data_IF_125566507407
#
_entry.id   IF_125566507407
#
_cell.length_a   1.000
_cell.length_b   1.000
_cell.length_c   1.000
_cell.angle_alpha   90.00
_cell.angle_beta   90.00
_cell.angle_gamma   90.00
#
_symmetry.space_group_name_H-M   'P 1'
#
loop_
_entity.id
_entity.type
_entity.pdbx_description
1 polymer ?
#
# COMPACT_ATOMS: atom_id res chain seq x y z
N UNK A 1 -15.88 51.15 -10.66
CA UNK A 1 -15.22 50.22 -11.80
C UNK A 1 -14.31 49.22 -10.38
N UNK A 2 -15.33 48.45 -9.89
CA UNK A 2 -14.86 47.70 -8.57
C UNK A 2 -14.07 46.08 -9.72
N UNK A 3 -13.02 46.19 -8.80
CA UNK A 3 -11.61 45.45 -9.29
C UNK A 3 -12.39 43.76 -9.02
N UNK A 4 -13.20 43.17 -9.45
CA UNK A 4 -13.35 41.78 -9.63
C UNK A 4 -11.93 40.89 -9.19
N UNK A 5 -11.37 41.04 -7.76
CA UNK A 5 -10.42 40.04 -7.64
C UNK A 5 -10.78 38.41 -7.95
N UNK A 6 -9.87 37.93 -8.97
CA UNK A 6 -9.48 36.93 -9.33
C UNK A 6 -9.28 35.91 -8.37
N UNK A 7 -10.64 35.24 -8.09
CA UNK A 7 -10.64 33.58 -7.14
C UNK A 7 -9.77 32.84 -8.02
N UNK A 8 -8.53 32.77 -7.43
CA UNK A 8 -7.42 31.76 -7.76
C UNK A 8 -7.99 30.61 -6.52
N UNK A 9 -8.93 30.06 -7.40
CA UNK A 9 -9.50 28.62 -6.71
C UNK A 9 -7.88 27.51 -7.31
N UNK A 10 -7.14 27.71 -6.53
CA UNK A 10 -5.84 26.61 -6.62
C UNK A 10 -6.78 25.23 -6.44
N UNK A 11 -7.46 24.45 -7.37
CA UNK A 11 -8.03 23.30 -6.80
C UNK A 11 -6.68 22.60 -6.59
N UNK A 12 -6.13 22.07 -5.30
CA UNK A 12 -5.41 21.67 -4.66
C UNK A 12 -5.46 20.08 -5.20
N UNK A 13 -4.06 19.80 -6.06
CA UNK A 13 -3.76 18.21 -6.68
C UNK A 13 -4.19 17.18 -5.46
N UNK A 14 -4.97 16.28 -5.63
CA UNK A 14 -5.24 15.33 -4.85
C UNK A 14 -4.32 14.41 -4.53
N UNK A 15 -4.23 13.62 -3.38
CA UNK A 15 -3.16 12.90 -2.49
C UNK A 15 -3.51 11.80 -2.96
N UNK A 16 -2.36 10.95 -4.02
CA UNK A 16 -2.68 9.61 -4.14
C UNK A 16 -2.22 8.60 -3.60
N UNK A 17 -3.09 7.34 -3.19
CA UNK A 17 -2.69 6.44 -2.22
C UNK A 17 -2.83 5.17 -3.52
N UNK A 18 -1.96 4.55 -3.96
CA UNK A 18 -1.54 3.06 -4.51
C UNK A 18 -1.75 2.02 -3.10
N UNK A 19 -3.19 1.14 -3.22
CA UNK A 19 -3.34 0.31 -2.19
C UNK A 19 -3.07 -1.51 -2.73
N UNK A 20 -2.52 -2.21 -2.08
CA UNK A 20 -2.50 -3.66 -2.44
C UNK A 20 -2.61 -4.46 -1.84
N UNK A 21 -3.26 -5.64 -2.05
CA UNK A 21 -3.67 -7.22 -1.24
C UNK A 21 -3.03 -8.18 -1.98
N UNK A 22 -2.73 -9.36 -0.97
CA UNK A 22 -2.51 -10.70 -1.53
C UNK A 22 -3.56 -11.24 -1.45
N UNK A 23 -3.40 -12.53 -2.92
CA UNK A 23 -4.22 -13.45 -2.66
C UNK A 23 -4.36 -14.85 -2.28
N UNK A 24 -4.79 -15.82 -2.58
CA UNK A 24 -4.74 -17.00 -1.89
C UNK A 24 -3.39 -17.71 -1.51
N UNK A 25 -3.38 -18.12 -0.19
CA UNK A 25 -2.06 -18.64 0.22
C UNK A 25 -2.43 -19.81 1.21
N UNK A 26 -1.68 -21.32 1.15
CA UNK A 26 -2.36 -22.61 1.79
C UNK A 26 -3.74 -22.88 1.48
N UNK A 27 -3.88 -23.67 1.56
CA UNK A 27 -5.31 -24.97 1.17
C UNK A 27 -6.06 -24.07 2.99
N UNK A 28 -5.97 -23.57 4.03
CA UNK A 28 -6.87 -23.24 5.15
C UNK A 28 -7.12 -21.59 4.55
N UNK A 29 -6.59 -20.88 3.73
CA UNK A 29 -6.96 -19.65 3.40
C UNK A 29 -7.14 -19.39 1.55
N UNK A 30 -8.45 -20.12 1.07
CA UNK A 30 -8.46 -19.42 -0.03
C UNK A 30 -9.18 -18.57 -0.65
N UNK A 31 -9.82 -17.52 0.47
CA UNK A 31 -9.61 -16.19 0.56
C UNK A 31 -9.11 -15.30 1.54
N UNK A 32 -8.40 -14.39 1.05
CA UNK A 32 -7.44 -13.58 1.58
C UNK A 32 -8.04 -11.83 1.58
N UNK A 33 -8.65 -12.16 2.95
CA UNK A 33 -9.45 -11.24 3.60
C UNK A 33 -8.39 -9.34 3.11
N UNK A 34 -7.25 -9.78 3.06
CA UNK A 34 -6.01 -8.24 2.48
C UNK A 34 -6.42 -7.93 1.22
N UNK A 35 -6.78 -8.36 0.21
CA UNK A 35 -7.46 -8.65 -1.19
C UNK A 35 -8.55 -7.74 -1.01
N UNK A 36 -9.72 -8.93 -0.52
CA UNK A 36 -11.18 -8.79 -0.39
C UNK A 36 -11.60 -7.53 0.28
N UNK A 37 -10.89 -6.98 1.65
CA UNK A 37 -10.51 -5.56 1.76
C UNK A 37 -10.08 -4.76 0.55
N UNK A 38 -8.87 -4.60 -0.19
CA UNK A 38 -8.50 -3.78 -0.81
C UNK A 38 -9.39 -3.64 -2.43
N UNK A 39 -9.79 -4.14 -2.83
CA UNK A 39 -10.30 -4.38 -3.92
C UNK A 39 -12.09 -3.89 -3.47
N UNK A 40 -12.84 -3.36 -2.73
CA UNK A 40 -13.92 -3.10 -2.01
C UNK A 40 -13.55 -1.42 -1.85
N UNK A 41 -12.39 -1.00 -1.71
CA UNK A 41 -12.54 0.41 -1.98
C UNK A 41 -12.90 1.25 -2.89
N UNK A 42 -13.45 2.56 -2.18
CA UNK A 42 -13.88 3.73 -3.26
C UNK A 42 -12.71 3.69 -3.77
N UNK A 43 -12.63 4.75 -5.09
CA UNK A 43 -11.96 5.13 -5.98
C UNK A 43 -11.21 6.68 -4.94
N UNK A 44 -12.20 7.34 -4.72
CA UNK A 44 -12.02 8.48 -3.50
C UNK A 44 -12.75 8.28 -2.07
N UNK A 45 -11.38 9.03 -1.19
CA UNK A 45 -11.66 8.74 0.00
C UNK A 45 -12.66 9.62 0.66
N UNK A 46 -14.15 8.79 0.86
CA UNK A 46 -15.05 9.52 1.83
C UNK A 46 -14.61 10.58 2.79
N UNK A 47 -15.35 11.88 2.81
CA UNK A 47 -15.80 12.58 4.40
C UNK A 47 -15.77 11.67 5.10
N UNK A 48 -15.56 12.76 6.70
CA UNK A 48 -15.82 11.96 7.83
C UNK A 48 -17.54 11.88 8.45
N UNK A 49 -17.85 10.74 8.09
CA UNK A 49 -19.29 10.89 8.17
C UNK A 49 -19.65 10.91 9.81
N UNK A 50 -20.10 12.33 10.36
CA UNK A 50 -20.81 12.61 11.91
C UNK A 50 -21.42 11.13 12.03
N UNK A 51 -21.34 9.91 11.67
CA UNK A 51 -22.68 9.15 11.68
C UNK A 51 -21.83 7.51 12.20
N UNK A 52 -20.72 7.42 11.56
CA UNK A 52 -20.29 6.12 11.98
C UNK A 52 -20.25 5.44 13.28
N UNK A 53 -20.47 5.62 14.28
CA UNK A 53 -20.93 5.12 15.77
C UNK A 53 -21.86 4.48 16.17
N UNK A 54 -22.61 4.13 15.19
CA UNK A 54 -24.17 3.74 15.23
C UNK A 54 -23.94 2.11 14.33
N UNK A 55 -23.31 1.50 13.27
CA UNK A 55 -23.24 0.30 12.77
C UNK A 55 -22.65 -0.64 13.38
N UNK A 56 -21.91 -0.57 14.44
CA UNK A 56 -20.70 -1.60 15.06
C UNK A 56 -21.30 -1.95 16.26
N UNK A 57 -22.42 -2.49 16.87
CA UNK A 57 -22.62 -3.07 18.09
C UNK A 57 -23.17 -4.19 17.83
N UNK A 58 -22.48 -5.41 18.12
CA UNK A 58 -22.75 -6.56 18.74
C UNK A 58 -23.76 -6.74 19.47
N UNK A 59 -25.28 -7.26 20.38
CA UNK A 59 -25.98 -7.58 21.35
C UNK A 59 -24.58 -7.52 22.68
N UNK A 60 -24.74 -7.19 23.75
CA UNK A 60 -23.97 -7.25 25.02
C UNK A 60 -24.43 -8.74 25.68
N UNK A 61 -23.54 -9.32 26.22
CA UNK A 61 -23.53 -9.82 27.85
C UNK A 61 -22.22 -10.58 28.34
N UNK A 62 -21.30 -9.44 29.03
CA UNK A 62 -21.19 -10.30 29.87
C UNK A 62 -20.61 -9.47 31.17
N UNK A 63 -20.21 -8.50 32.23
CA UNK A 63 -19.59 -8.26 33.54
C UNK A 63 -18.29 -8.44 34.39
N UNK A 64 -17.33 -7.94 34.28
CA UNK A 64 -16.31 -7.82 35.41
C UNK A 64 -14.89 -8.15 35.29
N UNK A 65 -14.50 -6.82 35.67
CA UNK A 65 -12.62 -6.95 35.89
C UNK A 65 -12.45 -5.27 36.55
N UNK A 66 -12.33 -5.61 37.72
CA UNK A 66 -11.96 -3.70 37.96
C UNK A 66 -10.69 -3.15 38.37
N UNK A 67 -10.75 -2.15 37.73
CA UNK A 67 -9.40 -1.63 37.19
C UNK A 67 -8.80 -0.96 38.58
N UNK A 68 -7.24 -1.44 38.01
CA UNK A 68 -6.17 -0.83 38.90
C UNK A 68 -5.48 1.07 38.48
N UNK A 69 -4.95 1.46 39.12
CA UNK A 69 -4.94 3.16 39.05
C UNK A 69 -3.52 3.12 37.98
N UNK A 70 -3.72 3.31 36.53
CA UNK A 70 -2.25 3.69 35.84
C UNK A 70 -2.12 4.51 35.77
N UNK A 71 -0.92 5.45 35.62
CA UNK A 71 -0.38 6.37 35.84
C UNK A 71 -0.78 7.51 33.71
N UNK A 72 -2.03 8.20 33.84
CA UNK A 72 -2.00 8.62 32.65
C UNK A 72 -1.35 10.02 32.47
N UNK A 73 -0.09 9.50 31.61
CA UNK A 73 0.46 10.87 30.87
C UNK A 73 -0.44 11.20 29.71
N UNK A 74 -1.52 11.94 29.65
CA UNK A 74 -2.75 12.74 28.67
C UNK A 74 -1.62 13.59 27.99
N UNK A 75 -1.02 13.45 26.42
CA UNK A 75 -1.13 13.95 25.47
C UNK A 75 -2.06 14.07 24.82
N UNK A 76 -2.19 15.26 24.58
CA UNK A 76 -3.19 16.46 23.96
C UNK A 76 -4.02 15.63 22.96
N UNK A 77 -5.05 15.43 22.42
CA UNK A 77 -6.05 14.70 21.24
C UNK A 77 -5.05 15.83 19.86
N UNK A 78 -4.78 15.54 18.78
CA UNK A 78 -4.52 16.27 17.55
C UNK A 78 -5.68 17.47 17.32
N UNK A 79 -5.25 18.24 17.06
CA UNK A 79 -5.97 19.17 16.39
C UNK A 79 -7.10 18.60 14.71
N UNK A 80 -8.36 18.90 14.57
CA UNK A 80 -8.72 18.53 13.12
C UNK A 80 -7.91 19.35 12.33
N UNK A 81 -7.55 18.58 11.31
CA UNK A 81 -6.60 19.11 9.86
C UNK A 81 -7.49 18.35 8.92
N UNK A 82 -8.00 20.00 7.88
CA UNK A 82 -8.58 19.65 6.57
C UNK A 82 -7.40 18.88 5.89
N UNK A 83 -7.80 18.23 5.14
CA UNK A 83 -6.94 17.55 4.29
C UNK A 83 -7.61 18.01 2.94
N UNK A 84 -6.28 17.60 1.56
CA UNK A 84 -6.89 17.86 0.16
C UNK A 84 -7.76 16.81 -0.29
N UNK A 85 -8.46 16.25 -1.53
CA UNK A 85 -9.22 15.44 -1.93
C UNK A 85 -8.10 13.97 -2.01
N UNK A 86 -8.17 12.63 -1.62
CA UNK A 86 -7.58 11.96 -1.49
C UNK A 86 -8.08 10.73 -2.80
N UNK A 87 -7.23 10.59 -3.94
CA UNK A 87 -8.04 9.72 -4.59
C UNK A 87 -7.08 8.06 -4.39
N UNK A 88 -7.67 6.89 -4.22
CA UNK A 88 -7.41 5.93 -3.87
C UNK A 88 -7.17 4.96 -5.20
N UNK A 89 -5.92 4.22 -5.22
CA UNK A 89 -5.80 3.38 -6.71
C UNK A 89 -5.56 2.30 -6.03
N UNK A 90 -6.61 0.69 -6.55
CA UNK A 90 -6.37 -0.58 -6.05
C UNK A 90 -5.39 -1.20 -7.24
N UNK A 91 -4.68 -1.63 -6.87
CA UNK A 91 -3.84 -2.56 -7.53
C UNK A 91 -4.76 -4.05 -8.39
N UNK A 92 -4.74 -3.68 -9.87
CA UNK A 92 -5.73 -4.58 -10.36
C UNK A 92 -5.92 -5.83 -10.17
N UNK A 93 -4.97 -6.78 -9.90
CA UNK A 93 -5.06 -8.15 -9.62
C UNK A 93 -4.36 -8.52 -7.95
N UNK A 94 -4.98 -9.15 -7.48
CA UNK A 94 -4.25 -9.69 -5.81
C UNK A 94 -2.72 -10.44 -6.43
N UNK A 95 -1.74 -9.84 -5.61
CA UNK A 95 -0.49 -10.16 -5.60
C UNK A 95 -0.33 -11.39 -5.21
N UNK A 96 -0.08 -12.13 -6.29
CA UNK A 96 0.66 -13.57 -5.52
C UNK A 96 1.95 -13.30 -4.57
N UNK A 97 1.55 -14.64 -3.95
CA UNK A 97 2.62 -14.37 -2.39
C UNK A 97 3.46 -15.22 -3.24
N UNK A 98 4.48 -14.98 -3.93
CA UNK A 98 5.55 -15.08 -3.96
C UNK A 98 6.58 -14.20 -4.49
N UNK A 99 8.08 -14.92 -3.88
CA UNK A 99 9.49 -14.11 -3.69
C UNK A 99 9.45 -13.22 -5.34
N UNK A 100 9.58 -13.81 -6.46
CA UNK A 100 9.79 -13.51 -7.78
C UNK A 100 8.97 -12.35 -8.05
N UNK A 101 7.52 -12.57 -8.13
CA UNK A 101 6.45 -11.89 -8.64
C UNK A 101 6.63 -10.49 -7.87
N UNK A 102 6.91 -10.40 -6.20
CA UNK A 102 7.31 -9.29 -5.44
C UNK A 102 8.61 -8.49 -5.48
N UNK A 103 9.54 -9.16 -6.11
CA UNK A 103 10.77 -8.93 -6.76
C UNK A 103 10.55 -7.86 -7.85
N UNK A 104 9.62 -8.61 -8.76
CA UNK A 104 9.42 -7.74 -10.10
C UNK A 104 8.25 -6.72 -10.11
N UNK A 105 7.68 -6.77 -9.11
CA UNK A 105 6.35 -5.65 -9.04
C UNK A 105 6.77 -4.37 -8.83
N UNK A 106 7.51 -4.68 -7.29
CA UNK A 106 7.64 -3.28 -6.64
C UNK A 106 8.15 -2.33 -7.19
N UNK A 107 9.11 -2.51 -7.88
CA UNK A 107 9.48 -1.29 -9.16
C UNK A 107 8.68 -0.73 -9.55
N UNK A 108 7.56 -1.03 -10.36
CA UNK A 108 6.80 -0.89 -10.80
C UNK A 108 5.46 -0.48 -10.46
N UNK A 109 5.70 -0.46 -9.33
CA UNK A 109 4.39 0.25 -8.39
C UNK A 109 4.67 1.72 -8.33
N UNK A 110 5.78 2.41 -7.88
CA UNK A 110 6.23 3.38 -7.80
C UNK A 110 6.52 4.30 -9.14
N UNK A 111 6.13 3.86 -10.40
CA UNK A 111 5.83 4.50 -11.93
C UNK A 111 4.25 4.04 -12.07
N UNK A 112 4.19 4.83 -13.09
CA UNK A 112 2.61 5.02 -13.31
C UNK A 112 2.31 4.19 -14.05
N UNK A 113 1.48 3.23 -13.30
CA UNK A 113 0.32 2.25 -14.22
C UNK A 113 -0.64 3.19 -14.82
N UNK A 114 -1.00 3.41 -15.91
CA UNK A 114 -2.09 3.43 -16.49
C UNK A 114 -3.16 2.42 -16.53
N UNK A 115 -4.20 2.53 -15.49
CA UNK A 115 -5.52 1.44 -16.01
C UNK A 115 -5.70 1.53 -17.19
N UNK A 116 -5.17 0.48 -18.09
CA UNK A 116 -5.69 0.30 -19.20
C UNK A 116 -7.49 0.04 -19.22
N UNK A 117 -7.89 0.22 -19.90
CA UNK A 117 -9.61 0.02 -20.12
C UNK A 117 -9.72 -1.48 -20.14
N UNK A 118 -10.88 -2.33 -19.62
CA UNK A 118 -10.95 -3.38 -19.50
C UNK A 118 -11.24 -4.03 -21.00
N UNK A 119 -10.35 -5.04 -20.76
CA UNK A 119 -10.58 -6.06 -22.12
C UNK A 119 -12.04 -6.26 -22.79
N UNK A 120 -12.30 -5.45 -24.19
CA UNK A 120 -13.61 -6.12 -24.69
C UNK A 120 -13.35 -7.63 -25.15
N UNK A 121 -14.57 -8.25 -24.41
CA UNK A 121 -14.34 -9.58 -24.36
C UNK A 121 -14.36 -10.31 -25.76
N UNK A 122 -13.85 -11.73 -25.90
CA UNK A 122 -13.44 -12.09 -26.81
C UNK A 122 -14.71 -12.67 -27.74
N UNK A 123 -15.12 -12.23 -28.94
CA UNK A 123 -15.84 -12.36 -29.94
C UNK A 123 -15.85 -13.79 -30.05
N UNK A 124 -16.64 -15.25 -30.02
CA UNK A 124 -16.68 -16.65 -29.94
C UNK A 124 -16.32 -16.90 -31.71
N UNK A 125 -15.55 -18.20 -31.70
CA UNK A 125 -14.87 -18.37 -33.41
C UNK A 125 -16.05 -19.42 -34.17
N UNK A 126 -16.64 -18.88 -35.35
CA UNK A 126 -17.53 -20.17 -36.27
C UNK A 126 -16.77 -20.21 -37.41
N UNK A 127 -16.00 -21.35 -37.41
CA UNK A 127 -15.95 -22.74 -38.22
C UNK A 127 -15.68 -22.09 -39.97
N UNK A 128 -14.51 -22.53 -40.20
CA UNK A 128 -14.12 -22.50 -41.91
C UNK A 128 -14.83 -24.15 -42.35
N UNK A 129 -14.70 -24.43 -43.81
CA UNK A 129 -13.76 -25.35 -44.40
C UNK A 129 -14.36 -24.27 -45.97
N UNK A 130 -13.68 -24.29 -46.87
CA UNK A 130 -13.74 -24.38 -48.12
C UNK A 130 -12.20 -23.82 -48.57
N UNK A 131 -11.80 -24.96 -49.77
CA UNK A 131 -10.92 -24.84 -50.16
C UNK A 131 -10.74 -23.87 -51.84
N UNK A 132 -9.41 -23.12 -52.08
CA UNK A 132 -9.46 -22.46 -53.24
C UNK A 132 -8.03 -21.60 -53.52
N UNK A 133 -7.19 -21.78 -54.25
CA UNK A 133 -6.61 -21.12 -54.87
C UNK A 133 -5.57 -19.96 -54.67
N UNK A 134 -4.26 -20.33 -54.74
CA UNK A 134 -3.32 -18.98 -55.01
C UNK A 134 -3.60 -18.07 -56.40
N UNK A 135 -3.39 -16.62 -56.31
CA UNK A 135 -2.07 -16.30 -56.66
C UNK A 135 -1.42 -14.84 -56.33
N UNK A 136 -0.34 -14.85 -56.45
CA UNK A 136 0.34 -13.20 -56.33
C UNK A 136 0.29 -12.00 -55.13
N UNK A 137 1.99 -11.53 -55.76
CA UNK A 137 2.06 -10.50 -54.58
C UNK A 137 1.70 -9.13 -54.67
N UNK A 138 1.23 -8.00 -54.06
CA UNK A 138 0.83 -7.07 -53.80
C UNK A 138 1.05 -5.91 -52.93
N UNK A 139 1.93 -5.12 -53.38
CA UNK A 139 2.23 -4.15 -52.01
C UNK A 139 1.45 -3.72 -50.67
N UNK A 140 2.53 -4.00 -50.16
CA UNK A 140 2.06 -3.73 -48.63
C UNK A 140 1.72 -2.13 -48.50
N UNK A 141 0.51 -1.23 -48.41
CA UNK A 141 0.11 -0.36 -47.51
C UNK A 141 0.82 0.26 -46.60
N UNK A 142 1.55 1.81 -46.00
CA UNK A 142 1.92 1.99 -44.97
C UNK A 142 0.84 2.01 -43.86
N UNK A 143 1.40 0.96 -43.11
CA UNK A 143 0.74 1.04 -41.29
C UNK A 143 0.46 2.25 -40.79
N UNK A 144 -0.72 2.58 -40.46
CA UNK A 144 -0.81 4.14 -39.78
C UNK A 144 -0.34 3.72 -38.63
N UNK A 145 0.63 4.71 -38.36
CA UNK A 145 1.28 5.37 -37.46
C UNK A 145 0.74 5.04 -36.37
N UNK A 146 0.82 4.57 -35.13
CA UNK A 146 -0.02 4.72 -33.97
C UNK A 146 -0.01 5.54 -33.23
N UNK A 147 -0.68 6.29 -32.61
CA UNK A 147 -0.32 7.27 -31.70
C UNK A 147 0.20 7.07 -30.74
N UNK A 148 1.34 8.24 -30.36
CA UNK A 148 2.67 7.77 -29.51
C UNK A 148 1.58 7.96 -27.62
N UNK A 149 2.11 6.77 -27.64
CA UNK A 149 1.36 6.73 -25.87
C UNK A 149 1.79 7.91 -24.81
N UNK A 150 1.14 8.33 -24.35
CA UNK A 150 0.68 9.85 -23.68
C UNK A 150 1.85 9.12 -22.72
N UNK A 151 2.86 10.51 -22.21
CA UNK A 151 3.90 10.26 -21.42
C UNK A 151 3.34 9.87 -19.79
N UNK A 152 4.09 8.76 -19.33
CA UNK A 152 3.78 8.14 -18.27
C UNK A 152 3.21 9.41 -16.86
N UNK A 153 2.54 9.78 -16.50
CA UNK A 153 2.25 10.37 -15.62
C UNK A 153 3.00 10.37 -14.11
N UNK A 154 3.11 11.05 -12.82
CA UNK A 154 3.68 11.01 -11.67
C UNK A 154 3.07 9.96 -11.32
N UNK A 155 3.86 8.58 -10.57
CA UNK A 155 3.46 7.64 -9.36
C UNK A 155 3.10 7.84 -8.37
N UNK A 156 2.46 7.38 -7.28
CA UNK A 156 1.56 7.32 -6.46
C UNK A 156 2.06 8.18 -5.38
N UNK A 157 1.79 8.70 -4.52
CA UNK A 157 2.61 9.87 -3.26
C UNK A 157 2.30 8.49 -2.25
N UNK A 158 1.90 7.74 -2.12
CA UNK A 158 1.20 6.63 -0.82
C UNK A 158 1.62 5.65 -1.80
N UNK A 159 2.21 4.36 -1.21
CA UNK A 159 1.60 2.97 -0.93
C UNK A 159 1.59 2.23 0.21
N UNK A 160 -0.20 1.89 0.10
CA UNK A 160 -0.26 1.31 1.78
C UNK A 160 -0.39 -0.47 0.89
N UNK A 161 0.29 -1.29 1.43
CA UNK A 161 0.45 -3.00 1.43
C UNK A 161 -0.31 -3.35 2.52
N UNK A 162 -1.32 -4.05 1.94
CA UNK A 162 -2.31 -5.18 3.02
C UNK A 162 -2.03 -6.12 3.38
N UNK A 163 -1.67 -7.39 4.06
CA UNK A 163 -1.16 -8.36 4.84
C UNK A 163 -2.20 -8.86 5.87
N UNK A 164 -2.65 -10.42 5.39
CA UNK A 164 -3.26 -10.84 6.63
C UNK A 164 -2.34 -11.47 7.46
N UNK A 165 -2.71 -11.53 8.98
CA UNK A 165 -2.04 -12.20 10.46
C UNK A 165 -2.83 -12.80 11.11
N UNK A 166 -2.42 -13.81 11.53
CA UNK A 166 -3.79 -14.53 12.36
C UNK A 166 -2.97 -15.13 13.61
N UNK A 167 -4.10 -15.84 14.63
CA UNK A 167 -5.34 -15.99 14.42
C UNK A 167 -6.05 -14.80 15.30
N UNK A 168 -5.28 -13.40 15.63
CA UNK A 168 -5.81 -12.86 16.34
C UNK A 168 -6.40 -11.80 16.04
N UNK A 169 -7.42 -11.25 16.16
CA UNK A 169 -8.38 -9.98 15.69
C UNK A 169 -7.73 -8.60 16.42
N UNK A 170 -6.69 -8.39 15.61
CA UNK A 170 -5.66 -7.08 15.39
C UNK A 170 -5.52 -6.50 14.24
N UNK A 171 -5.60 -5.31 14.20
CA UNK A 171 -5.07 -4.20 13.05
C UNK A 171 -3.59 -4.07 13.46
N UNK A 172 -2.26 -3.93 12.83
CA UNK A 172 -1.23 -3.45 12.96
C UNK A 172 -0.64 -2.56 11.72
N UNK A 173 -0.30 -1.26 12.16
CA UNK A 173 0.63 -1.15 11.13
C UNK A 173 2.05 -1.30 11.70
N UNK A 174 2.75 -1.52 10.38
CA UNK A 174 3.85 -1.65 10.43
C UNK A 174 5.32 -0.70 10.34
N UNK A 175 5.92 -0.81 11.53
CA UNK A 175 7.02 0.54 11.67
C UNK A 175 8.13 0.09 10.39
N UNK A 176 8.51 -0.71 10.62
CA UNK A 176 9.58 -1.35 9.73
C UNK A 176 9.80 -2.57 9.03
N UNK A 177 10.97 -2.50 7.57
CA UNK A 177 10.27 -3.46 7.51
C UNK A 177 12.24 -4.17 7.44
N UNK A 178 12.19 -5.50 7.07
CA UNK A 178 13.45 -6.58 7.66
C UNK A 178 13.96 -6.78 5.82
N UNK A 179 15.40 -6.47 6.12
CA UNK A 179 16.47 -7.18 4.84
C UNK A 179 16.13 -8.76 4.76
N UNK A 180 16.57 -9.34 5.99
CA UNK A 180 16.79 -10.90 6.06
C UNK A 180 15.65 -11.62 6.90
N UNK A 181 16.33 -13.08 6.78
CA UNK A 181 15.53 -13.51 8.12
C UNK A 181 14.47 -14.49 7.35
N UNK A 182 14.27 -14.47 5.80
CA UNK A 182 13.47 -14.94 5.48
C UNK A 182 13.21 -16.61 4.81
N UNK A 183 13.17 -17.16 5.95
CA UNK A 183 13.32 -18.89 6.10
C UNK A 183 11.85 -19.50 5.38
N UNK A 184 11.01 -19.08 5.05
CA UNK A 184 9.61 -19.57 4.77
C UNK A 184 9.27 -20.00 2.85
N UNK A 185 9.17 -21.18 2.50
CA UNK A 185 8.62 -21.27 1.16
C UNK A 185 7.25 -20.33 1.08
N UNK A 186 7.32 -19.88 -0.10
CA UNK A 186 6.40 -19.41 -1.39
C UNK A 186 5.28 -20.52 -2.03
N UNK A 187 4.13 -20.39 -1.99
CA UNK A 187 2.95 -20.60 -3.23
C UNK A 187 3.67 -21.62 -4.06
N UNK A 188 4.92 -21.55 -4.48
CA UNK A 188 5.47 -22.43 -5.36
C UNK A 188 6.47 -23.01 -4.92
N UNK A 189 6.78 -23.38 -3.24
CA UNK A 189 7.91 -24.05 -3.02
C UNK A 189 8.99 -23.59 -2.54
N UNK A 190 9.39 -22.37 -2.98
CA UNK A 190 10.25 -21.64 -3.55
C UNK A 190 11.08 -20.47 -2.26
N UNK A 191 12.34 -21.11 -1.84
CA UNK A 191 13.17 -19.87 -0.79
C UNK A 191 13.57 -18.38 -1.69
N UNK A 192 13.05 -17.31 -0.77
CA UNK A 192 13.62 -16.18 -1.42
C UNK A 192 15.65 -16.09 -2.00
N UNK A 193 16.17 -16.88 -0.87
CA UNK A 193 17.62 -17.38 -1.32
C UNK A 193 18.22 -16.14 -1.22
N UNK A 194 18.19 -14.79 -0.68
CA UNK A 194 18.73 -14.07 -0.67
C UNK A 194 19.94 -13.81 0.26
N UNK A 195 20.34 -15.22 0.80
CA UNK A 195 21.67 -15.05 1.91
C UNK A 195 22.41 -15.53 0.66
N UNK A 196 22.41 -16.58 -0.14
CA UNK A 196 23.43 -17.44 -1.18
C UNK A 196 23.17 -16.35 -2.67
N UNK A 197 22.26 -15.59 -2.34
CA UNK A 197 22.71 -14.62 -3.92
C UNK A 197 23.71 -13.38 -3.42
N UNK A 198 23.14 -13.61 -1.95
CA UNK A 198 24.25 -12.44 -1.16
C UNK A 198 26.00 -12.60 -1.94
N UNK A 199 26.05 -13.74 -1.26
CA UNK A 199 27.03 -14.56 -0.97
C UNK A 199 27.84 -14.77 -2.54
N UNK A 200 27.34 -14.73 -3.56
CA UNK A 200 27.56 -14.75 -4.61
C UNK A 200 27.34 -13.66 -5.75
N UNK A 201 26.80 -13.12 -5.47
CA UNK A 201 26.40 -11.71 -6.70
C UNK A 201 27.87 -10.36 -5.39
N UNK A 202 27.95 -10.39 -4.14
CA UNK A 202 28.66 -9.46 -3.49
C UNK A 202 28.13 -8.01 -3.49
N UNK A 203 29.00 -7.15 -4.15
CA UNK A 203 28.27 -6.03 -4.66
C UNK A 203 27.69 -5.66 -5.75
N UNK A 204 27.68 -6.76 -7.08
CA UNK A 204 26.02 -6.57 -7.77
C UNK A 204 24.68 -7.53 -6.89
N UNK A 205 24.89 -7.44 -6.15
CA UNK A 205 23.40 -8.17 -4.82
C UNK A 205 22.83 -6.71 -4.71
N UNK A 206 20.86 -7.06 -5.09
CA UNK A 206 19.68 -5.90 -5.39
C UNK A 206 20.12 -5.07 -4.11
N UNK A 207 20.77 -5.75 -2.60
CA UNK A 207 20.58 -4.79 -1.33
C UNK A 207 21.81 -4.96 -1.23
N UNK A 208 22.78 -4.69 -1.81
CA UNK A 208 24.17 -4.03 -1.64
C UNK A 208 23.64 -2.74 -0.90
N UNK A 209 24.38 -2.33 -0.21
CA UNK A 209 24.53 -0.93 0.21
C UNK A 209 22.93 -0.76 1.85
N UNK A 210 21.86 -1.29 1.33
CA UNK A 210 21.17 -1.37 2.36
C UNK A 210 21.00 -1.50 3.25
N UNK A 211 20.69 -0.50 4.63
CA UNK A 211 20.43 -1.33 5.74
C UNK A 211 19.52 -2.67 6.25
N UNK A 212 20.27 -3.38 7.03
CA UNK A 212 19.28 -4.37 7.38
C UNK A 212 17.95 -4.59 7.88
N UNK A 213 17.69 -2.77 8.23
CA UNK A 213 16.35 -2.75 8.70
C UNK A 213 15.90 -1.34 8.02
N UNK A 214 14.50 -0.97 7.59
CA UNK A 214 14.43 0.14 7.13
C UNK A 214 12.78 0.79 7.77
N UNK A 215 12.50 1.64 8.11
CA UNK A 215 11.61 2.66 9.07
C UNK A 215 11.15 3.17 7.70
N UNK A 216 9.48 3.13 7.72
CA UNK A 216 8.86 4.35 6.94
C UNK A 216 8.94 5.56 7.34
N UNK A 217 8.77 6.97 6.37
CA UNK A 217 9.35 8.07 6.92
C UNK A 217 7.55 8.32 7.17
N UNK A 218 6.41 8.30 7.31
CA UNK A 218 5.86 8.73 8.32
C UNK A 218 5.97 8.38 9.92
N UNK A 219 5.10 8.92 10.49
CA UNK A 219 4.92 8.66 11.98
C UNK A 219 4.47 7.70 12.29
N UNK A 220 4.59 6.87 12.77
CA UNK A 220 3.46 5.79 13.17
C UNK A 220 2.75 6.07 14.09
N UNK A 221 3.06 6.53 15.00
CA UNK A 221 2.04 6.78 16.79
C UNK A 221 1.44 8.09 16.57
N UNK A 222 1.50 8.89 15.58
CA UNK A 222 0.47 9.86 15.02
C UNK A 222 -0.12 9.35 14.45
N UNK A 223 0.60 8.64 13.54
CA UNK A 223 -0.72 7.84 12.92
C UNK A 223 -2.02 7.09 13.62
N UNK A 224 -1.15 6.32 14.45
CA UNK A 224 -2.13 5.27 15.43
C UNK A 224 -3.07 6.09 16.13
N UNK A 225 -2.30 7.36 16.84
CA UNK A 225 -3.77 7.98 17.65
C UNK A 225 -4.43 8.57 16.85
N UNK A 226 -4.80 9.33 15.87
CA UNK A 226 -5.15 9.74 14.70
C UNK A 226 -6.43 8.56 14.19
N UNK A 227 -5.61 7.11 14.09
CA UNK A 227 -6.81 6.46 13.49
C UNK A 227 -7.20 5.51 14.67
N UNK A 228 -6.92 5.39 16.26
CA UNK A 228 -7.69 5.07 17.26
C UNK A 228 -9.15 6.13 17.65
N UNK A 229 -9.05 7.58 16.97
CA UNK A 229 -9.86 8.49 17.00
C UNK A 229 -11.42 8.15 16.12
N UNK A 230 -10.70 7.99 15.02
CA UNK A 230 -11.95 7.93 13.74
C UNK A 230 -12.65 6.07 14.18
N UNK A 231 -11.68 5.36 14.57
CA UNK A 231 -12.01 3.56 14.69
C UNK A 231 -12.98 3.58 16.02
N UNK A 232 -14.16 2.23 15.71
CA UNK A 232 -14.58 2.06 17.06
C UNK A 232 -13.31 1.74 18.32
N UNK A 233 -13.49 2.00 19.50
CA UNK A 233 -12.81 1.69 20.90
C UNK A 233 -12.24 0.36 21.18
N UNK A 234 -13.20 -0.42 20.61
CA UNK A 234 -13.17 -1.94 20.88
C UNK A 234 -12.39 -2.68 19.58
N UNK A 235 -11.99 -2.20 19.17
CA UNK A 235 -10.58 -2.49 18.45
C UNK A 235 -9.11 -2.66 18.51
N UNK A 236 -8.78 -3.70 18.08
CA UNK A 236 -7.20 -3.93 18.51
C UNK A 236 -6.21 -3.16 17.52
N UNK A 237 -5.89 -1.92 17.63
CA UNK A 237 -5.69 -0.97 16.36
C UNK A 237 -3.63 -0.86 16.63
N UNK A 238 -2.37 -1.05 17.00
CA UNK A 238 -1.30 -0.77 17.08
C UNK A 238 -0.28 -0.60 16.03
N UNK A 239 0.64 -0.22 16.63
CA UNK A 239 2.42 -0.51 15.92
C UNK A 239 3.23 -1.43 15.99
N UNK A 240 3.10 -2.55 14.63
CA UNK A 240 4.12 -3.02 15.12
C UNK A 240 5.46 -2.87 14.91
N UNK A 241 6.27 -3.74 15.57
CA UNK A 241 8.17 -3.75 14.83
C UNK A 241 8.63 -4.56 13.95
N UNK A 242 7.41 -6.08 13.78
CA UNK A 242 7.69 -6.73 13.22
C UNK A 242 6.36 -7.73 12.04
N UNK A 243 7.42 -7.40 10.72
CA UNK A 243 5.98 -8.41 9.82
C UNK A 243 5.83 -9.50 9.60
N UNK A 244 6.76 -10.51 9.95
CA UNK A 244 6.55 -11.81 10.68
C UNK A 244 7.27 -12.57 9.34
N UNK A 245 8.70 -11.77 8.91
CA UNK A 245 9.63 -12.42 8.15
C UNK A 245 8.93 -13.62 7.03
N UNK A 246 8.08 -13.34 6.53
CA UNK A 246 7.14 -13.32 4.74
C UNK A 246 7.13 -12.53 3.86
N UNK A 247 6.17 -12.92 2.78
CA UNK A 247 5.74 -12.43 1.49
C UNK A 247 5.62 -10.57 2.31
N UNK A 248 4.85 -10.83 3.35
CA UNK A 248 4.40 -9.42 4.06
C UNK A 248 5.13 -8.55 3.98
N UNK A 249 6.57 -8.80 4.62
CA UNK A 249 7.55 -8.04 5.34
C UNK A 249 8.27 -7.84 3.90
N UNK A 250 8.61 -8.78 3.11
CA UNK A 250 9.11 -8.74 1.88
C UNK A 250 8.35 -7.78 0.81
N UNK A 251 7.19 -7.83 0.92
CA UNK A 251 7.08 -6.60 -0.43
C UNK A 251 7.48 -5.24 0.21
N UNK A 252 6.76 -5.11 1.98
CA UNK A 252 7.17 -4.17 2.71
C UNK A 252 8.51 -3.31 2.76
N UNK A 253 9.50 -4.50 3.11
CA UNK A 253 11.03 -4.31 2.52
C UNK A 253 11.51 -3.99 1.61
N UNK A 254 11.65 -4.53 0.42
CA UNK A 254 11.48 -4.41 -0.88
C UNK A 254 10.98 -2.84 -1.71
N UNK A 255 9.82 -2.64 -1.22
CA UNK A 255 9.05 -0.97 -0.86
C UNK A 255 9.60 -0.08 -0.75
N UNK A 256 10.49 -0.12 1.09
CA UNK A 256 11.30 0.66 1.73
C UNK A 256 12.35 0.79 0.95
N UNK A 257 13.59 -0.84 0.38
CA UNK A 257 14.39 -0.56 -0.33
C UNK A 257 14.65 -0.05 -1.31
N UNK A 258 13.69 0.17 -2.16
CA UNK A 258 13.49 0.78 -3.76
C UNK A 258 13.25 2.21 -3.49
N UNK A 259 12.70 2.64 -2.41
CA UNK A 259 12.32 4.30 -2.42
C UNK A 259 13.94 4.39 -1.35
N UNK A 260 14.48 3.62 -0.55
CA UNK A 260 16.07 4.10 -0.30
C UNK A 260 16.93 4.63 -1.27
N UNK A 261 17.04 3.13 -1.82
CA UNK A 261 18.12 2.78 -3.09
C UNK A 261 17.82 4.50 -4.62
N UNK A 262 16.49 5.11 -4.53
CA UNK A 262 16.47 5.78 -5.43
C UNK A 262 16.34 7.50 -4.98
N UNK A 263 16.67 7.59 -3.40
CA UNK A 263 16.47 8.59 -2.95
C UNK A 263 15.26 9.32 -2.59
N UNK A 264 14.22 8.42 -3.07
CA UNK A 264 13.01 9.28 -2.53
C UNK A 264 12.94 8.84 -1.06
N UNK A 265 11.97 9.84 -0.42
CA UNK A 265 11.20 9.04 0.60
C UNK A 265 10.01 8.10 0.64
N UNK A 266 10.71 7.56 1.98
CA UNK A 266 10.39 6.50 2.37
C UNK A 266 8.72 6.05 2.70
N UNK A 267 7.61 6.84 1.84
CA UNK A 267 5.89 6.77 1.38
C UNK A 267 5.45 5.47 1.65
N UNK A 268 5.84 4.38 2.70
CA UNK A 268 5.24 3.30 2.28
C UNK A 268 4.63 2.94 3.69
N UNK A 269 3.46 2.08 3.99
CA UNK A 269 2.90 1.67 4.59
C UNK A 269 2.68 0.17 4.71
N UNK A 270 2.78 -0.72 5.67
CA UNK A 270 2.25 -2.30 4.96
C UNK A 270 1.35 -1.87 6.66
N UNK A 271 0.38 -2.88 6.26
CA UNK A 271 -1.34 -3.16 7.61
C UNK A 271 -1.05 -4.51 7.34
N UNK A 272 -1.24 -4.90 8.91
CA UNK A 272 -1.62 -6.96 8.69
C UNK A 272 -2.76 -6.00 9.33
N UNK A 273 -3.68 -6.92 8.76
CA UNK A 273 -5.51 -7.36 8.84
C UNK A 273 -5.70 -9.03 9.67
N UNK A 274 -6.83 -9.34 10.14
CA UNK A 274 -7.12 -10.42 10.56
C UNK A 274 -7.29 -11.10 9.57
N UNK A 275 -7.34 -12.43 9.79
CA UNK A 275 -6.94 -13.89 8.70
C UNK A 275 -8.45 -13.98 8.59
N UNK A 276 -9.82 -13.58 9.15
CA UNK A 276 -11.34 -14.17 9.20
C UNK A 276 -11.42 -13.03 7.31
N UNK A 277 -12.42 -13.82 6.55
CA UNK A 277 -12.84 -13.13 5.40
C UNK A 277 -14.01 -13.20 5.38
N UNK A 278 -14.43 -13.26 6.53
CA UNK A 278 -16.02 -13.10 6.32
C UNK A 278 -16.36 -11.89 5.88
N UNK A 279 -17.89 -11.77 4.92
CA UNK A 279 -18.17 -10.29 4.78
C UNK A 279 -18.69 -9.47 5.58
N UNK A 280 -18.66 -9.75 6.93
CA UNK A 280 -18.76 -8.48 8.20
C UNK A 280 -17.61 -8.31 8.25
N UNK A 281 -16.36 -8.98 8.38
CA UNK A 281 -15.29 -8.47 8.49
C UNK A 281 -14.19 -8.08 7.61
N UNK A 282 -14.25 -8.27 6.37
CA UNK A 282 -14.10 -7.06 5.43
C UNK A 282 -14.81 -6.17 5.14
N UNK A 283 -16.25 -5.79 5.48
CA UNK A 283 -16.75 -4.76 5.49
C UNK A 283 -16.44 -3.67 6.46
N UNK A 284 -16.18 -4.37 8.11
CA UNK A 284 -15.29 -3.30 8.70
C UNK A 284 -13.82 -2.91 8.47
N UNK A 285 -12.91 -4.00 8.05
CA UNK A 285 -11.76 -4.15 7.15
C UNK A 285 -11.31 -3.13 6.81
N UNK A 286 -12.40 -2.61 5.31
CA UNK A 286 -12.43 -1.57 4.31
C UNK A 286 -12.86 -0.69 5.42
N UNK A 287 -14.02 -0.05 6.26
CA UNK A 287 -13.60 1.35 6.54
C UNK A 287 -12.72 1.41 7.62
N UNK A 288 -11.85 0.22 8.39
CA UNK A 288 -10.70 0.94 8.67
C UNK A 288 -9.52 1.04 8.16
N UNK A 289 -9.06 0.88 6.90
CA UNK A 289 -8.68 1.02 6.11
C UNK A 289 -8.46 2.40 5.38
N UNK A 290 -9.98 3.04 5.40
CA UNK A 290 -10.72 4.05 4.76
C UNK A 290 -9.86 5.19 6.38
N UNK A 291 -9.92 5.10 7.43
CA UNK A 291 -9.69 5.76 8.43
C UNK A 291 -8.16 5.65 8.54
N UNK A 292 -7.48 4.47 8.16
CA UNK A 292 -6.12 4.38 8.25
C UNK A 292 -5.21 5.59 7.24
N UNK A 293 -5.91 5.04 5.83
CA UNK A 293 -5.76 6.25 4.39
C UNK A 293 -5.91 7.50 4.87
N UNK A 294 -6.87 8.56 5.77
CA UNK A 294 -7.31 9.44 6.67
C UNK A 294 -5.99 9.29 7.32
N UNK A 295 -5.94 8.65 8.80
CA UNK A 295 -5.18 9.25 9.73
C UNK A 295 -3.49 9.41 8.75
N UNK A 296 -2.73 8.67 8.28
CA UNK A 296 -1.50 9.04 7.07
C UNK A 296 -1.71 10.24 6.44
N UNK A 297 -2.74 10.35 6.19
CA UNK A 297 -2.91 11.98 5.33
C UNK A 297 -2.64 13.27 6.16
N UNK A 298 -3.35 12.85 7.55
CA UNK A 298 -3.65 13.96 8.23
C UNK A 298 -2.08 14.25 9.08
N UNK A 299 -1.57 13.03 9.57
CA UNK A 299 -0.60 13.25 10.04
C UNK A 299 0.45 14.01 9.19
N UNK A 300 0.92 13.63 7.85
CA UNK A 300 1.62 14.29 7.23
C UNK A 300 1.27 15.74 7.05
N UNK A 301 -0.21 16.09 6.76
CA UNK A 301 -0.76 17.56 6.63
C UNK A 301 -0.74 18.54 7.33
N UNK A 302 -0.77 17.61 8.76
CA UNK A 302 -0.67 18.69 10.12
C UNK A 302 0.75 18.87 10.43
N UNK A 303 1.34 18.01 9.73
CA UNK A 303 3.36 18.69 10.09
C UNK A 303 4.07 19.42 9.06
N UNK A 304 3.26 19.45 7.62
CA UNK A 304 4.06 19.74 6.60
C UNK A 304 3.23 20.19 5.74
N UNK A 305 2.12 20.54 5.97
CA UNK A 305 1.14 21.21 4.51
C UNK A 305 0.85 19.89 3.31
N UNK A 306 1.78 19.37 3.80
CA UNK A 306 2.18 18.48 2.27
C UNK A 306 1.92 17.06 2.30
N UNK A 307 2.01 16.27 1.45
CA UNK A 307 3.10 14.68 1.35
C UNK A 307 4.29 14.64 0.39
N UNK A 308 5.49 14.81 1.55
CA UNK A 308 6.70 15.01 1.13
C UNK A 308 6.92 13.51 0.09
N UNK A 309 7.73 14.21 -1.14
CA UNK A 309 8.49 12.86 -2.04
C UNK A 309 10.16 12.69 -2.22
N UNK A 310 10.39 13.65 -1.59
CA UNK A 310 11.88 13.65 -1.82
C UNK A 310 12.05 13.36 -0.39
N UNK A 311 13.55 12.93 -0.29
CA UNK A 311 13.95 13.14 1.37
C UNK A 311 14.60 14.51 1.51
N UNK A 312 14.15 15.40 2.18
CA UNK A 312 14.86 16.66 2.33
C UNK A 312 16.41 16.32 2.49
N UNK A 313 17.19 17.05 1.87
CA UNK A 313 18.68 16.77 1.68
C UNK A 313 19.61 17.40 3.09
N UNK A 314 19.29 16.41 4.28
CA UNK A 314 20.35 17.00 5.26
C UNK A 314 21.78 16.06 5.09
N UNK A 315 22.81 16.83 4.44
CA UNK A 315 24.09 16.56 4.24
C UNK A 315 24.74 16.00 5.74
N UNK A 316 25.16 14.62 5.48
CA UNK A 316 25.72 14.17 6.23
C UNK A 316 27.49 14.79 6.26
N UNK A 317 27.37 15.89 7.46
CA UNK A 317 28.50 16.20 7.46
C UNK A 317 29.21 14.91 8.32
N UNK A 318 30.28 14.22 7.37
CA UNK A 318 30.82 12.87 8.20
C UNK A 318 32.47 14.19 8.62
N UNK A 319 32.32 14.80 9.87
CA UNK A 319 33.35 14.67 9.99
C UNK A 319 34.37 13.69 10.58
N UNK A 320 35.37 13.79 10.09
CA UNK A 320 36.19 12.88 9.87
C UNK A 320 37.19 13.20 10.77
N UNK A 321 36.91 13.70 12.12
CA UNK A 321 38.07 13.87 13.02
C UNK A 321 39.87 12.83 12.97
N UNK A 322 40.13 13.36 12.29
CA UNK A 322 41.72 12.64 12.23
C UNK A 322 42.54 13.40 13.43
N UNK A 323 42.61 12.07 14.20
CA UNK A 323 43.23 12.35 15.51
C UNK A 323 44.34 11.02 15.65
#
# INVERSE_FOLDING_TARGET
>A
MGSVAEDKSHSEKPVTVLVTGFGPFKQEYPVNPSWEITRSLPEWLPPLRAKTANVITPSSHHPGASAGPGSTSTTPAPAPVAIPPVRITVHPEPIRVNYTVVRDLVPKLWNSQQTADPPTSPEEPAITPGEGEKPQPTSTPAEPSQPSLPAAGPGPDIVLHIGMAGPRLTYAIERRGHRDGYHMRDVDGQLLQDDERRAREGKDWVWDGVPAELLTAFDPEDVLRRWKMHCPKHLELRVSEDAGHYLCDFIYFSSLAHLYKTGRRRNVIFLHVPCDASEHMVTLGREIVLQLIRSIVESEWAKHGKIIREEESKPMEVSIEMS
#
